data_IF_405550853969
#
_entry.id   IF_405550853969
#
_cell.length_a   1.000
_cell.length_b   1.000
_cell.length_c   1.000
_cell.angle_alpha   90.00
_cell.angle_beta   90.00
_cell.angle_gamma   90.00
#
_symmetry.space_group_name_H-M   'P 1'
#
loop_
_entity.id
_entity.type
_entity.pdbx_description
1 polymer ?
#
# COMPACT_ATOMS: atom_id res chain seq x y z
N UNK A 1 27.79 -0.25 -7.81
CA UNK A 1 26.98 0.01 -8.17
C UNK A 1 25.70 -1.60 -8.11
N UNK A 2 26.18 -2.33 -9.42
CA UNK A 2 25.22 -3.68 -9.34
C UNK A 2 25.58 -4.24 -7.99
N UNK A 3 26.84 -5.19 -7.75
CA UNK A 3 27.05 -5.60 -6.47
C UNK A 3 26.55 -5.22 -5.22
N UNK A 4 26.62 -3.64 -5.10
CA UNK A 4 25.74 -3.22 -3.50
C UNK A 4 24.37 -3.59 -3.90
N UNK A 5 23.98 -2.93 -5.11
CA UNK A 5 21.76 -3.74 -4.99
C UNK A 5 21.91 -4.85 -4.77
N UNK A 6 22.76 -5.76 -5.18
CA UNK A 6 22.25 -7.36 -5.41
C UNK A 6 22.45 -7.34 -3.64
N UNK A 7 23.49 -7.20 -2.97
CA UNK A 7 23.77 -7.13 -1.79
C UNK A 7 22.23 -6.66 -0.74
N UNK A 8 22.07 -5.64 -0.77
CA UNK A 8 20.67 -5.09 -0.66
C UNK A 8 19.37 -5.45 -1.08
N UNK A 9 19.41 -6.39 -1.96
CA UNK A 9 18.40 -7.34 -2.46
C UNK A 9 18.21 -8.51 -1.61
N UNK A 10 19.45 -9.07 -1.08
CA UNK A 10 19.49 -10.51 -0.10
C UNK A 10 19.56 -10.30 1.25
N UNK A 11 19.72 -9.49 1.97
CA UNK A 11 19.74 -9.03 3.51
C UNK A 11 18.61 -8.95 3.77
N UNK A 12 17.42 -8.31 3.11
CA UNK A 12 15.91 -8.38 3.67
C UNK A 12 14.88 -9.52 3.24
N UNK A 13 15.68 -10.70 2.39
CA UNK A 13 14.85 -11.44 1.99
C UNK A 13 13.83 -12.20 3.10
N UNK A 14 13.53 -12.52 3.94
CA UNK A 14 12.70 -13.20 5.14
C UNK A 14 11.62 -12.33 5.41
N UNK A 15 12.20 -10.63 5.14
CA UNK A 15 11.00 -9.60 5.83
C UNK A 15 10.44 -9.40 4.66
N UNK A 16 10.96 -9.28 3.24
CA UNK A 16 10.23 -9.21 1.94
C UNK A 16 8.95 -10.34 2.02
N UNK A 17 9.91 -11.36 1.76
CA UNK A 17 8.57 -12.58 1.75
C UNK A 17 7.30 -12.77 3.07
N UNK A 18 8.19 -12.21 3.92
CA UNK A 18 6.49 -12.19 5.05
C UNK A 18 5.54 -11.11 4.69
N UNK A 19 6.10 -9.82 4.42
CA UNK A 19 4.88 -8.75 3.77
C UNK A 19 4.38 -8.71 2.89
N UNK A 20 5.19 -9.74 1.49
CA UNK A 20 4.82 -10.17 0.56
C UNK A 20 3.41 -10.98 0.13
N UNK A 21 3.14 -12.11 1.22
CA UNK A 21 2.98 -13.35 1.77
C UNK A 21 1.84 -13.52 2.56
N UNK A 22 1.88 -12.91 3.64
CA UNK A 22 1.25 -12.93 4.82
C UNK A 22 -0.36 -11.60 4.72
N UNK A 23 -0.03 -10.52 4.33
CA UNK A 23 -1.17 -9.78 4.17
C UNK A 23 -2.07 -10.43 2.64
N UNK A 24 -1.01 -10.82 1.70
CA UNK A 24 -2.08 -11.35 0.65
C UNK A 24 -2.94 -12.48 1.35
N UNK A 25 -2.62 -13.39 1.80
CA UNK A 25 -3.36 -14.77 2.09
C UNK A 25 -4.45 -14.59 3.23
N UNK A 26 -4.15 -13.37 4.18
CA UNK A 26 -5.39 -13.09 4.86
C UNK A 26 -6.29 -12.70 4.30
N UNK A 27 -6.23 -11.49 3.37
CA UNK A 27 -7.10 -10.66 2.66
C UNK A 27 -7.46 -11.87 1.38
N UNK A 28 -6.82 -13.00 0.95
CA UNK A 28 -8.10 -13.99 -0.04
C UNK A 28 -8.52 -14.82 0.66
N UNK A 29 -8.39 -15.13 1.94
CA UNK A 29 -9.25 -16.04 2.73
C UNK A 29 -10.78 -15.51 2.78
N UNK A 30 -10.30 -13.93 3.14
CA UNK A 30 -11.92 -13.05 3.61
C UNK A 30 -12.66 -12.93 2.07
N UNK A 31 -12.58 -13.17 0.71
CA UNK A 31 -13.27 -12.46 -0.15
C UNK A 31 -13.71 -14.27 -0.11
N UNK A 32 -12.83 -15.26 0.17
CA UNK A 32 -13.67 -16.80 -0.75
C UNK A 32 -14.35 -17.42 -0.04
N UNK A 33 -14.53 -16.75 1.75
CA UNK A 33 -15.54 -17.05 2.82
C UNK A 33 -16.78 -16.07 1.79
N UNK A 34 -16.98 -15.18 1.55
CA UNK A 34 -17.99 -14.53 0.88
C UNK A 34 -18.79 -15.43 -0.31
N UNK A 35 -17.72 -15.62 -1.21
CA UNK A 35 -18.26 -15.96 -2.81
C UNK A 35 -18.39 -17.59 -2.84
N UNK A 36 -18.73 -17.93 -1.76
CA UNK A 36 -19.43 -19.63 -1.27
C UNK A 36 -20.95 -19.49 -0.84
N UNK A 37 -21.54 -20.06 -2.17
CA UNK A 37 -23.34 -19.86 -2.48
C UNK A 37 -23.96 -20.04 -0.77
N UNK A 38 -22.82 -21.29 -0.31
CA UNK A 38 -23.57 -21.60 1.60
C UNK A 38 -23.37 -20.23 2.24
N UNK A 39 -22.35 -19.38 2.69
CA UNK A 39 -22.49 -18.67 3.29
C UNK A 39 -22.91 -16.98 2.89
N UNK A 40 -23.28 -16.70 1.32
CA UNK A 40 -23.16 -15.38 0.81
C UNK A 40 -24.65 -14.97 1.43
N UNK A 41 -25.73 -15.82 1.46
CA UNK A 41 -27.18 -15.18 1.56
C UNK A 41 -27.15 -15.17 3.20
N UNK A 42 -26.73 -15.81 4.04
CA UNK A 42 -26.77 -15.63 5.49
C UNK A 42 -26.15 -14.28 5.97
N UNK A 43 -24.57 -14.36 5.84
CA UNK A 43 -23.22 -13.15 6.08
C UNK A 43 -23.81 -12.21 6.02
N UNK A 44 -23.98 -12.09 4.40
CA UNK A 44 -24.44 -10.64 3.35
C UNK A 44 -25.61 -9.80 4.21
N UNK A 45 -26.65 -10.82 4.06
CA UNK A 45 -27.88 -10.05 5.26
C UNK A 45 -27.78 -9.59 6.27
N UNK A 46 -27.04 -9.99 7.32
CA UNK A 46 -26.79 -10.22 8.46
C UNK A 46 -25.72 -8.80 8.87
N UNK A 47 -24.91 -8.97 7.83
CA UNK A 47 -23.78 -7.79 7.32
C UNK A 47 -24.03 -6.30 7.15
N UNK A 48 -25.03 -6.67 5.73
CA UNK A 48 -25.95 -5.28 5.43
C UNK A 48 -26.97 -4.80 6.88
N UNK A 49 -27.34 -5.72 7.22
CA UNK A 49 -28.54 -5.26 8.50
C UNK A 49 -27.65 -4.22 9.45
N UNK A 50 -26.64 -5.31 9.91
CA UNK A 50 -25.77 -4.44 10.51
C UNK A 50 -24.74 -3.32 10.62
N UNK A 51 -24.37 -2.83 9.26
CA UNK A 51 -23.65 -1.75 9.02
C UNK A 51 -24.59 -0.84 8.05
N UNK A 52 -25.81 -1.24 7.92
CA UNK A 52 -27.00 -0.36 7.49
C UNK A 52 -26.97 1.46 7.86
N UNK A 53 -26.76 1.91 9.18
CA UNK A 53 -26.61 2.88 9.89
C UNK A 53 -25.15 3.73 9.21
N UNK A 54 -24.17 3.15 8.86
CA UNK A 54 -22.87 3.25 7.86
C UNK A 54 -23.49 3.95 6.72
N UNK A 55 -24.07 3.27 5.79
CA UNK A 55 -24.15 3.88 4.35
C UNK A 55 -25.00 5.08 4.38
N UNK A 56 -25.69 5.99 5.16
CA UNK A 56 -26.73 6.81 5.43
C UNK A 56 -25.13 8.28 6.06
N UNK A 57 -23.96 7.65 6.46
CA UNK A 57 -23.32 9.07 6.55
C UNK A 57 -21.92 8.95 5.79
N UNK A 58 -22.26 9.78 4.85
CA UNK A 58 -21.22 9.71 3.63
C UNK A 58 -19.54 9.82 4.25
N UNK A 59 -19.56 10.90 5.84
CA UNK A 59 -18.07 10.77 5.91
C UNK A 59 -17.61 9.11 5.97
N UNK A 60 -18.23 8.68 6.85
CA UNK A 60 -17.97 6.84 6.88
C UNK A 60 -18.05 6.24 5.79
N UNK A 61 -18.43 6.43 4.65
CA UNK A 61 -18.59 6.04 3.59
C UNK A 61 -17.11 6.64 2.74
N UNK A 62 -16.87 7.86 2.55
CA UNK A 62 -15.61 8.16 2.17
C UNK A 62 -14.06 7.73 2.90
N UNK A 63 -14.12 7.31 4.65
CA UNK A 63 -13.67 6.99 5.30
C UNK A 63 -13.09 5.41 4.71
N UNK A 64 -14.17 4.88 4.64
CA UNK A 64 -13.81 3.57 4.45
C UNK A 64 -13.02 2.93 2.72
N UNK A 65 -13.38 3.87 2.11
CA UNK A 65 -13.32 4.25 0.48
C UNK A 65 -14.32 3.27 -0.28
N UNK A 66 -15.63 3.70 0.31
CA UNK A 66 -16.90 2.91 -0.26
C UNK A 66 -18.01 4.24 -1.02
N UNK A 67 -17.87 3.79 -2.49
CA UNK A 67 -18.67 4.44 -3.41
C UNK A 67 -20.13 4.23 -3.29
N UNK A 68 -20.14 2.81 -3.71
CA UNK A 68 -21.43 1.96 -3.47
C UNK A 68 -21.83 0.65 -2.66
N UNK A 69 -22.66 1.37 -1.67
CA UNK A 69 -22.90 0.42 -0.82
C UNK A 69 -22.75 -1.19 -0.99
N UNK A 70 -23.72 -1.23 -2.16
CA UNK A 70 -24.14 -2.58 -2.70
C UNK A 70 -22.98 -3.30 -3.06
N UNK A 71 -22.30 -2.64 -3.56
CA UNK A 71 -21.34 -3.07 -4.22
C UNK A 71 -20.11 -3.79 -3.22
N UNK A 72 -19.74 -3.44 -1.95
CA UNK A 72 -19.21 -3.44 -0.94
C UNK A 72 -18.99 -5.72 -0.67
N UNK A 73 -20.12 -5.74 -0.81
CA UNK A 73 -20.95 -7.10 -0.55
C UNK A 73 -20.40 -7.97 -1.47
N UNK A 74 -19.88 -7.74 -2.44
CA UNK A 74 -19.52 -8.19 -3.78
C UNK A 74 -18.17 -8.87 -3.43
N UNK A 75 -17.77 -9.38 -4.33
CA UNK A 75 -16.23 -9.87 -4.00
C UNK A 75 -15.16 -8.93 -4.52
N UNK A 76 -15.50 -8.30 -5.99
CA UNK A 76 -14.65 -7.19 -6.25
C UNK A 76 -14.62 -5.80 -5.24
N UNK A 77 -15.97 -5.61 -4.86
CA UNK A 77 -16.23 -4.50 -3.51
C UNK A 77 -15.56 -5.18 -2.30
N UNK A 78 -15.80 -6.29 -1.94
CA UNK A 78 -14.46 -6.65 -0.38
C UNK A 78 -13.00 -5.97 -1.29
N UNK A 79 -12.35 -6.59 -2.28
CA UNK A 79 -11.05 -6.87 -2.28
C UNK A 79 -10.86 -5.22 -2.73
N UNK A 80 -10.98 -4.63 -3.60
CA UNK A 80 -10.99 -2.87 -3.56
C UNK A 80 -11.37 -1.93 -2.19
N UNK A 81 -12.47 -2.38 -1.82
CA UNK A 81 -12.37 -1.58 -0.39
C UNK A 81 -11.87 -1.98 0.88
N UNK A 82 -12.05 -3.35 0.96
CA UNK A 82 -11.49 -3.24 2.59
C UNK A 82 -10.31 -3.61 2.40
N UNK A 83 -9.74 -4.64 0.95
CA UNK A 83 -8.16 -4.58 0.74
C UNK A 83 -7.26 -3.52 0.60
N UNK A 84 -7.51 -3.00 -1.26
CA UNK A 84 -6.76 -1.42 -1.25
C UNK A 84 -6.88 -0.61 -1.04
N UNK A 85 -8.31 0.14 -0.72
CA UNK A 85 -8.74 1.01 -0.37
C UNK A 85 -8.03 1.63 1.05
N UNK A 86 -8.30 0.25 2.18
CA UNK A 86 -8.17 0.86 3.75
C UNK A 86 -6.99 0.33 3.90
N UNK A 87 -6.03 -0.45 3.07
CA UNK A 87 -5.00 -1.35 3.85
C UNK A 87 -4.05 -1.43 2.88
N UNK A 88 -3.87 -1.73 1.63
CA UNK A 88 -3.29 -1.49 0.50
C UNK A 88 -1.93 -0.49 0.63
N UNK A 89 -2.47 0.53 0.87
CA UNK A 89 -1.23 1.73 0.54
C UNK A 89 -0.77 1.63 1.92
N UNK A 90 -1.24 1.62 2.92
CA UNK A 90 -0.77 1.52 4.36
C UNK A 90 0.17 0.22 4.49
N UNK A 91 -0.17 -1.11 4.56
CA UNK A 91 0.77 -1.85 4.30
C UNK A 91 1.69 -1.85 3.83
N UNK A 92 1.84 -1.38 2.91
CA UNK A 92 3.41 -1.03 1.65
C UNK A 92 3.46 -0.08 2.36
N UNK A 93 3.30 1.01 2.82
CA UNK A 93 3.91 2.32 3.64
C UNK A 93 4.72 1.71 4.51
N UNK A 94 4.32 1.20 5.94
CA UNK A 94 4.88 0.69 6.88
C UNK A 94 5.71 -0.27 6.59
N UNK A 95 5.99 -1.13 6.00
CA UNK A 95 7.08 -2.27 5.16
C UNK A 95 8.01 -1.15 4.46
N UNK A 96 7.87 -0.16 3.67
CA UNK A 96 8.76 0.21 2.61
C UNK A 96 9.33 1.16 4.08
N UNK A 97 8.81 1.65 4.73
CA UNK A 97 9.39 2.68 5.95
C UNK A 97 10.19 1.74 6.62
N UNK A 98 9.95 0.79 7.07
CA UNK A 98 10.82 -0.46 7.81
C UNK A 98 11.78 -0.58 7.47
N UNK A 99 11.75 -1.32 5.87
CA UNK A 99 12.74 -1.32 5.10
C UNK A 99 14.39 -0.58 5.18
N UNK A 100 13.66 0.80 4.62
CA UNK A 100 14.74 1.54 4.44
C UNK A 100 15.18 1.85 5.73
N UNK A 101 14.58 2.09 7.01
CA UNK A 101 14.78 2.76 7.81
C UNK A 101 15.90 1.36 8.52
N UNK A 102 15.52 0.03 8.42
CA UNK A 102 16.23 -0.66 8.63
C UNK A 102 17.79 -0.75 8.02
N UNK A 103 18.33 -0.14 6.81
CA UNK A 103 18.89 -0.16 5.90
C UNK A 103 19.60 1.11 5.86
N UNK A 104 18.47 2.06 6.75
CA UNK A 104 20.17 3.52 6.42
C UNK A 104 20.17 3.51 8.36
N UNK A 105 19.03 4.68 8.39
CA UNK A 105 19.18 5.12 9.85
C UNK A 105 19.43 4.31 11.01
N UNK A 106 18.44 3.11 10.90
CA UNK A 106 19.19 2.50 12.37
C UNK A 106 20.74 1.59 12.13
N UNK A 107 21.17 1.45 10.63
CA UNK A 107 22.24 1.13 9.96
C UNK A 107 22.98 1.74 10.92
N UNK A 108 22.79 3.54 10.95
CA UNK A 108 24.07 4.41 11.20
C UNK A 108 24.26 4.41 12.97
N UNK A 109 22.60 4.73 13.29
CA UNK A 109 22.65 4.80 14.85
C UNK A 109 23.32 2.82 15.40
N UNK A 110 23.28 1.59 14.97
CA UNK A 110 23.40 0.90 15.51
C UNK A 110 25.52 0.81 14.85
N UNK A 111 25.95 2.02 13.83
CA UNK A 111 27.28 1.62 13.81
C UNK A 111 27.78 0.43 12.70
N UNK A 112 26.64 0.05 12.00
CA UNK A 112 26.75 -0.95 10.91
C UNK A 112 27.19 -0.16 9.54
N UNK A 113 26.52 0.91 9.58
CA UNK A 113 26.47 1.38 8.57
C UNK A 113 27.90 2.10 7.79
N UNK A 114 29.03 2.18 8.97
CA UNK A 114 30.83 2.66 8.29
C UNK A 114 31.24 1.45 7.19
N UNK A 115 30.50 0.29 7.60
CA UNK A 115 31.41 -0.58 6.80
C UNK A 115 30.42 0.08 5.01
N UNK A 116 29.40 1.18 4.85
CA UNK A 116 29.14 1.44 3.99
C UNK A 116 29.59 2.72 3.11
N UNK A 117 29.92 3.18 4.13
CA UNK A 117 30.20 4.64 4.10
C UNK A 117 32.21 4.14 3.70
N UNK A 118 32.39 3.20 4.26
CA UNK A 118 33.88 3.09 3.73
C UNK A 118 33.99 2.46 1.96
N UNK A 119 33.19 2.04 1.51
CA UNK A 119 32.98 1.92 -0.13
C UNK A 119 33.06 2.89 -0.91
N UNK A 120 33.67 3.05 -2.23
CA UNK A 120 33.91 4.15 -3.17
C UNK A 120 32.66 4.66 -3.56
N UNK A 121 32.03 5.13 -2.82
CA UNK A 121 30.40 5.22 -3.41
C UNK A 121 29.76 6.67 -3.03
N UNK A 122 29.69 7.70 -3.68
CA UNK A 122 28.84 8.78 -3.64
C UNK A 122 26.98 8.66 -2.71
N UNK A 123 27.25 9.25 -1.82
CA UNK A 123 25.95 9.24 -1.12
C UNK A 123 24.74 9.72 -1.51
N UNK A 124 24.47 10.22 -3.38
CA UNK A 124 23.61 9.99 -3.71
C UNK A 124 23.25 8.70 -4.22
N UNK A 125 24.42 8.03 -4.52
CA UNK A 125 24.78 6.18 -5.56
C UNK A 125 24.16 5.97 -4.27
N UNK A 126 24.33 5.85 -3.03
CA UNK A 126 23.63 5.07 -1.83
C UNK A 126 21.70 5.04 -1.68
N UNK A 127 21.56 7.08 -1.75
CA UNK A 127 20.43 7.09 -1.90
C UNK A 127 19.65 6.41 -3.04
N UNK A 128 19.71 6.63 -4.07
CA UNK A 128 19.14 6.24 -5.52
C UNK A 128 19.20 4.49 -5.17
N UNK A 129 20.18 3.86 -5.06
CA UNK A 129 20.24 2.41 -4.83
C UNK A 129 19.08 2.30 -3.37
N UNK A 130 18.97 2.76 -2.26
CA UNK A 130 17.99 2.50 -1.61
C UNK A 130 16.47 2.49 -2.34
N UNK A 131 16.44 4.06 -3.19
CA UNK A 131 14.86 4.39 -3.50
C UNK A 131 14.93 3.10 -4.96
N UNK A 132 15.61 2.77 -5.27
CA UNK A 132 15.50 1.37 -6.50
C UNK A 132 15.29 0.24 -5.78
N UNK A 133 15.97 0.00 -4.58
CA UNK A 133 15.48 -0.96 -3.83
C UNK A 133 13.54 -1.18 -3.37
N UNK A 134 13.41 0.05 -3.11
CA UNK A 134 11.85 -0.14 -2.05
C UNK A 134 11.13 -0.14 -3.63
N UNK A 135 11.70 0.52 -4.46
CA UNK A 135 10.21 0.58 -5.96
C UNK A 135 10.62 -0.93 -6.39
N UNK A 136 11.91 -1.50 -6.07
CA UNK A 136 11.49 -2.70 -6.64
C UNK A 136 10.71 -3.76 -5.43
N UNK A 137 10.74 -3.52 -4.08
CA UNK A 137 10.09 -4.29 -3.44
C UNK A 137 8.87 -3.43 -3.63
N UNK A 138 8.33 -2.92 -3.59
CA UNK A 138 6.93 -2.49 -3.98
C UNK A 138 5.83 -3.01 -5.31
N UNK A 139 7.05 -3.20 -6.05
CA UNK A 139 6.16 -4.07 -7.26
C UNK A 139 6.33 -5.30 -7.18
N UNK A 140 7.23 -6.13 -5.99
CA UNK A 140 7.40 -7.23 -5.96
C UNK A 140 6.30 -7.74 -4.84
N UNK A 141 5.74 -6.76 -3.85
CA UNK A 141 4.52 -6.68 -3.34
C UNK A 141 3.57 -6.79 -4.18
N UNK A 142 3.13 -6.02 -4.86
CA UNK A 142 1.97 -5.79 -5.25
C UNK A 142 1.94 -6.77 -6.70
N UNK A 143 2.76 -6.83 -7.82
CA UNK A 143 2.65 -8.81 -8.08
C UNK A 143 2.53 -9.86 -7.33
N UNK A 144 2.85 -10.22 -6.36
CA UNK A 144 2.95 -11.09 -5.18
C UNK A 144 1.21 -11.37 -4.65
N UNK A 145 0.79 -9.84 -4.00
CA UNK A 145 -0.96 -9.65 -3.42
C UNK A 145 -1.89 -9.98 -4.89
N UNK A 146 -1.49 -9.65 -5.66
CA UNK A 146 -2.24 -9.77 -7.28
C UNK A 146 -2.67 -11.49 -7.31
N UNK A 147 -0.95 -12.56 -7.25
CA UNK A 147 -0.85 -13.36 -8.07
C UNK A 147 -1.82 -14.39 -6.82
N UNK A 148 -1.41 -13.94 -5.38
CA UNK A 148 -1.76 -14.57 -4.47
C UNK A 148 -3.44 -14.74 -4.51
N UNK A 149 -4.04 -13.62 -4.64
CA UNK A 149 -5.44 -13.00 -4.47
C UNK A 149 -6.01 -14.14 -6.02
N UNK A 150 -5.71 -13.78 -6.71
CA UNK A 150 -6.14 -13.94 -8.06
C UNK A 150 -6.36 -15.60 -8.69
N UNK A 151 -5.60 -16.02 -8.30
CA UNK A 151 -4.88 -17.64 -8.78
C UNK A 151 -5.99 -18.45 -7.82
N UNK A 152 -6.99 -18.28 -6.68
CA UNK A 152 -7.19 -19.39 -6.17
C UNK A 152 -8.58 -18.71 -6.64
N UNK A 153 -8.87 -17.30 -6.74
CA UNK A 153 -10.64 -17.15 -7.03
C UNK A 153 -10.51 -17.78 -8.61
N UNK A 154 -9.53 -17.26 -9.52
CA UNK A 154 -9.88 -18.45 -11.03
C UNK A 154 -9.86 -19.43 -10.97
N UNK A 155 -8.97 -20.44 -9.83
CA UNK A 155 -9.18 -21.63 -10.19
C UNK A 155 -10.77 -22.45 -9.53
N UNK A 156 -11.15 -21.96 -8.67
CA UNK A 156 -12.68 -22.25 -7.83
C UNK A 156 -13.80 -21.68 -8.83
N UNK A 157 -14.93 -22.62 -8.64
CA UNK A 157 -16.05 -22.40 -9.60
C UNK A 157 -16.80 -21.78 -8.55
N UNK A 158 -16.87 -20.38 -8.60
CA UNK A 158 -17.48 -19.20 -8.03
C UNK A 158 -18.57 -18.32 -8.31
N UNK A 159 -19.50 -18.23 -8.23
CA UNK A 159 -20.57 -16.78 -8.63
C UNK A 159 -19.95 -15.89 -9.16
N UNK A 160 -18.90 -15.41 -8.67
CA UNK A 160 -18.41 -13.87 -8.59
C UNK A 160 -16.91 -14.54 -9.43
N UNK A 161 -16.15 -13.34 -10.15
CA UNK A 161 -14.97 -13.24 -10.56
C UNK A 161 -14.53 -11.89 -10.63
N UNK A 162 -12.84 -11.85 -10.39
CA UNK A 162 -12.06 -10.75 -10.47
C UNK A 162 -11.27 -10.86 -12.14
N UNK A 163 -11.23 -9.55 -12.06
CA UNK A 163 -10.57 -9.35 -13.34
C UNK A 163 -9.09 -9.31 -12.79
N UNK A 164 -8.15 -9.95 -13.87
CA UNK A 164 -6.60 -9.77 -13.90
C UNK A 164 -5.84 -8.96 -13.85
N UNK A 165 -6.61 -7.79 -14.91
CA UNK A 165 -5.94 -6.42 -15.30
C UNK A 165 -5.99 -5.57 -14.46
N UNK A 166 -7.77 -5.37 -13.72
CA UNK A 166 -7.65 -4.64 -12.75
C UNK A 166 -7.52 -4.45 -11.57
N UNK A 167 -7.39 -5.45 -10.72
CA UNK A 167 -6.57 -6.17 -9.60
C UNK A 167 -4.95 -5.90 -10.02
N UNK A 168 -4.43 -6.18 -11.01
CA UNK A 168 -2.92 -5.93 -10.80
C UNK A 168 -2.96 -4.04 -11.26
N UNK A 169 -3.50 -3.24 -11.79
CA UNK A 169 -3.39 -1.82 -11.73
C UNK A 169 -3.32 -1.77 -10.33
N UNK A 170 -4.48 -1.75 -9.66
CA UNK A 170 -4.86 -1.47 -8.32
C UNK A 170 -3.72 -1.48 -7.12
N UNK A 171 -3.22 -3.10 -7.04
CA UNK A 171 -2.09 -3.44 -6.27
C UNK A 171 -0.51 -2.43 -6.65
N UNK A 172 -0.20 -2.32 -7.81
CA UNK A 172 0.53 -2.04 -8.43
C UNK A 172 0.40 -0.23 -8.04
N UNK A 173 -0.89 0.45 -7.95
CA UNK A 173 -1.03 1.81 -7.58
C UNK A 173 -0.45 1.92 -6.24
N UNK A 174 -1.36 0.79 -5.43
CA UNK A 174 -0.88 0.65 -3.76
C UNK A 174 0.59 0.38 -3.44
N UNK A 175 0.84 0.27 -4.63
CA UNK A 175 3.32 -0.35 -3.99
C UNK A 175 3.32 0.70 -4.41
N UNK A 176 3.26 1.27 -5.25
CA UNK A 176 3.22 2.73 -5.47
C UNK A 176 3.57 3.72 -4.53
N UNK A 177 2.36 3.91 -4.20
CA UNK A 177 1.76 5.07 -3.32
C UNK A 177 2.42 4.96 -1.83
N UNK A 178 2.21 3.32 -1.57
CA UNK A 178 3.28 3.26 -0.66
C UNK A 178 4.68 3.02 -0.06
N UNK A 179 5.15 3.20 -1.25
CA UNK A 179 6.57 3.19 -1.45
C UNK A 179 6.88 4.49 -1.58
N UNK A 180 6.36 5.74 -1.53
CA UNK A 180 6.63 7.38 -1.51
C UNK A 180 6.75 7.47 0.04
N UNK A 181 6.05 7.22 0.59
CA UNK A 181 6.17 7.50 1.98
C UNK A 181 7.74 6.78 2.93
N UNK A 182 7.80 5.65 2.39
CA UNK A 182 9.00 4.95 2.75
C UNK A 182 10.49 5.90 2.41
N UNK A 183 10.26 5.69 1.32
CA UNK A 183 11.38 7.02 0.72
C UNK A 183 11.40 8.20 1.39
N UNK A 184 10.38 9.20 1.22
CA UNK A 184 10.32 10.74 2.04
C UNK A 184 10.47 10.03 3.57
N UNK A 185 10.27 9.29 4.05
CA UNK A 185 11.01 8.84 5.81
C UNK A 185 12.78 8.85 5.74
N UNK A 186 12.42 7.82 4.53
CA UNK A 186 14.04 7.44 4.43
C UNK A 186 14.70 8.77 4.11
N UNK A 187 14.40 9.76 3.23
CA UNK A 187 15.14 11.34 2.99
C UNK A 187 15.69 11.98 4.56
N UNK A 188 14.22 11.90 5.21
CA UNK A 188 14.71 13.13 6.47
C UNK A 188 15.54 11.54 7.21
N UNK A 189 15.30 10.68 7.74
CA UNK A 189 16.39 9.86 8.57
C UNK A 189 17.84 9.96 7.84
N UNK A 190 17.95 9.74 6.45
CA UNK A 190 19.67 9.69 6.10
C UNK A 190 19.85 11.20 6.20
N UNK A 191 18.74 12.35 5.88
CA UNK A 191 19.70 13.38 6.85
C UNK A 191 19.96 13.43 8.18
N UNK A 192 19.32 13.17 8.74
CA UNK A 192 19.18 13.36 10.46
C UNK A 192 19.94 12.65 11.11
N UNK A 193 20.42 11.32 10.41
CA UNK A 193 21.08 10.13 10.61
C UNK A 193 20.26 9.56 12.23
N UNK A 194 18.78 9.85 12.37
CA UNK A 194 18.03 9.28 13.30
C UNK A 194 16.83 8.60 12.81
N UNK A 195 17.24 7.10 13.22
CA UNK A 195 15.44 5.91 12.84
C UNK A 195 14.47 6.72 13.21
N UNK A 196 14.39 7.61 14.72
CA UNK A 196 12.97 7.91 14.80
C UNK A 196 12.66 9.24 14.00
N UNK A 197 13.18 10.26 13.73
CA UNK A 197 12.55 10.86 12.01
C UNK A 197 12.70 10.34 11.20
N UNK A 198 12.70 9.05 11.19
CA UNK A 198 12.19 8.23 9.12
C UNK A 198 11.00 7.48 9.44
N UNK A 199 11.18 6.81 10.77
CA UNK A 199 10.02 6.57 11.42
C UNK A 199 8.96 7.68 11.42
N UNK A 200 9.13 8.52 11.94
CA UNK A 200 8.11 9.91 12.63
C UNK A 200 7.38 10.34 11.29
N UNK A 201 7.99 11.24 10.38
CA UNK A 201 8.02 12.00 9.27
C UNK A 201 7.04 10.22 8.33
N UNK A 202 7.42 9.26 7.82
CA UNK A 202 6.96 9.03 6.96
C UNK A 202 5.72 8.17 7.69
N UNK A 203 5.81 7.49 8.78
CA UNK A 203 4.34 7.40 9.19
C UNK A 203 3.33 8.34 9.21
N UNK A 204 3.81 9.59 10.01
CA UNK A 204 3.29 10.70 10.42
C UNK A 204 2.58 11.11 9.08
N UNK A 205 3.66 11.30 7.93
CA UNK A 205 3.08 11.71 7.12
C UNK A 205 1.61 11.29 6.59
N UNK A 206 1.68 9.40 6.42
CA UNK A 206 1.26 8.86 5.57
C UNK A 206 -0.06 8.68 6.53
N UNK A 207 -0.27 9.06 7.97
CA UNK A 207 -1.48 9.11 8.81
C UNK A 207 -2.22 10.71 8.44
N UNK A 208 -1.63 11.63 8.28
CA UNK A 208 -2.32 12.86 7.98
C UNK A 208 -2.84 12.62 6.65
N UNK A 209 -2.17 12.28 5.62
CA UNK A 209 -2.28 12.62 4.44
C UNK A 209 -3.85 11.04 4.12
N UNK A 210 -3.96 10.16 5.09
CA UNK A 210 -5.39 9.21 5.22
C UNK A 210 -6.17 9.53 5.59
N UNK A 211 -6.08 10.65 7.20
CA UNK A 211 -7.24 11.39 7.77
C UNK A 211 -7.71 12.79 6.38
N UNK A 212 -6.60 13.03 5.77
CA UNK A 212 -7.57 13.81 4.75
C UNK A 212 -7.97 13.72 3.93
N UNK A 213 -7.33 12.36 3.06
CA UNK A 213 -8.07 11.81 1.84
C UNK A 213 -9.95 11.43 2.32
N UNK A 214 -10.31 10.75 3.93
CA UNK A 214 -11.00 10.07 4.78
C UNK A 214 -12.27 11.31 4.99
N UNK A 215 -11.62 12.72 5.05
CA UNK A 215 -12.48 13.53 5.45
C UNK A 215 -12.45 14.85 4.35
N UNK A 216 -11.81 13.86 2.90
CA UNK A 216 -12.17 15.11 2.12
C UNK A 216 -13.50 16.18 1.71
N UNK A 217 -14.41 15.25 1.69
CA UNK A 217 -15.69 15.22 0.98
C UNK A 217 -16.40 16.52 2.31
N UNK A 218 -15.66 17.10 3.54
CA UNK A 218 -16.40 17.72 4.46
C UNK A 218 -14.96 19.29 4.54
N UNK A 219 -14.23 19.42 4.06
CA UNK A 219 -13.89 20.99 3.81
C UNK A 219 -13.37 21.30 3.00
N UNK A 220 -12.72 22.02 1.89
CA UNK A 220 -12.23 22.05 1.05
C UNK A 220 -10.48 22.12 1.36
N UNK A 221 -10.27 22.19 2.08
CA UNK A 221 -8.96 22.32 2.57
C UNK A 221 -8.04 20.92 2.69
N UNK A 222 -9.07 20.05 3.08
CA UNK A 222 -8.58 18.58 3.43
C UNK A 222 -8.89 17.86 1.61
N UNK A 223 -9.48 18.37 1.10
CA UNK A 223 -10.00 18.10 -0.35
C UNK A 223 -8.70 18.84 -1.21
N UNK A 224 -7.96 20.09 -0.83
CA UNK A 224 -7.08 20.77 -1.59
C UNK A 224 -5.90 19.55 -1.62
N UNK A 225 -5.68 18.85 -0.35
CA UNK A 225 -4.42 18.14 -0.07
C UNK A 225 -4.87 17.00 -0.14
N UNK A 226 -6.14 16.24 -0.46
CA UNK A 226 -6.37 14.79 -0.95
C UNK A 226 -5.75 14.97 -2.73
N UNK A 227 -6.36 16.01 -3.49
CA UNK A 227 -5.83 16.20 -4.75
C UNK A 227 -4.72 16.24 -5.46
N UNK A 228 -4.20 17.07 -4.03
CA UNK A 228 -2.53 17.95 -4.94
C UNK A 228 -1.46 17.13 -4.37
N UNK A 229 -1.60 16.94 -2.68
CA UNK A 229 -0.54 16.15 -2.07
C UNK A 229 -0.83 14.87 -1.99
N UNK A 230 -1.96 14.37 -1.41
CA UNK A 230 -2.02 12.61 -1.14
C UNK A 230 -1.69 11.81 -1.91
N UNK A 231 -0.60 10.69 -1.31
CA UNK A 231 -0.51 9.54 -2.31
C UNK A 231 -2.15 8.84 -2.30
N UNK A 232 -2.95 9.43 -0.79
CA UNK A 232 -4.30 8.41 -1.00
C UNK A 232 -4.84 8.84 -2.03
N UNK A 233 -5.24 10.46 -1.92
CA UNK A 233 -5.97 10.75 -2.90
C UNK A 233 -5.17 10.66 -4.91
N UNK A 234 -4.24 10.51 -4.82
CA UNK A 234 -3.70 10.06 -5.88
C UNK A 234 -3.93 8.12 -6.53
N UNK A 235 -3.69 7.64 -5.57
CA UNK A 235 -4.59 6.39 -5.37
C UNK A 235 -6.11 6.20 -6.02
N UNK A 236 -6.99 7.42 -5.70
CA UNK A 236 -8.13 7.02 -6.54
C UNK A 236 -8.51 5.51 -6.72
N UNK A 237 -9.59 5.49 -7.95
CA UNK A 237 -9.82 4.21 -8.14
C UNK A 237 -9.46 3.34 -8.70
N UNK A 238 -8.06 3.17 -8.56
CA UNK A 238 -7.49 2.13 -10.06
C UNK A 238 -7.44 0.44 -10.16
N UNK A 239 -8.62 0.16 -9.25
CA UNK A 239 -9.28 -1.24 -10.02
C UNK A 239 -10.00 -0.79 -11.08
N UNK A 240 -10.98 0.43 -10.77
CA UNK A 240 -12.03 0.64 -11.82
C UNK A 240 -11.55 1.23 -13.27
N UNK A 241 -10.57 2.20 -12.67
CA UNK A 241 -10.39 3.17 -13.63
C UNK A 241 -8.58 2.49 -14.49
N UNK A 242 -8.17 2.00 -13.81
CA UNK A 242 -7.19 1.39 -14.36
C UNK A 242 -5.79 2.14 -13.94
N UNK A 243 -4.37 1.84 -14.10
CA UNK A 243 -3.19 2.44 -13.51
C UNK A 243 -3.35 4.27 -14.00
N UNK A 244 -3.47 4.85 -14.78
CA UNK A 244 -4.07 5.95 -15.35
C UNK A 244 -5.21 6.13 -14.61
N UNK A 245 -6.17 5.70 -13.96
CA UNK A 245 -7.11 6.53 -13.36
C UNK A 245 -6.59 7.53 -11.63
N UNK A 246 -5.46 6.74 -11.43
CA UNK A 246 -5.17 6.90 -10.27
C UNK A 246 -3.55 8.51 -10.91
N UNK A 247 -3.12 9.48 -10.12
CA UNK A 247 -2.52 10.51 -10.59
C UNK A 247 -0.83 9.39 -9.93
N UNK A 248 -0.37 8.82 -10.85
CA UNK A 248 0.77 7.68 -10.65
C UNK A 248 1.65 8.98 -11.38
N UNK A 249 1.52 10.71 -11.75
CA UNK A 249 2.71 11.65 -11.83
C UNK A 249 2.98 11.93 -10.77
N UNK A 250 1.90 12.14 -9.52
CA UNK A 250 2.20 12.98 -8.17
C UNK A 250 3.02 12.12 -6.88
N UNK A 251 2.17 10.50 -7.54
CA UNK A 251 3.42 9.67 -6.57
C UNK A 251 4.27 9.37 -7.16
N UNK A 252 4.96 9.61 -8.21
CA UNK A 252 6.29 9.74 -8.74
C UNK A 252 7.18 10.86 -8.02
N UNK A 253 6.75 11.44 -8.43
CA UNK A 253 6.89 12.78 -8.04
C UNK A 253 7.71 12.67 -6.26
N UNK A 254 6.75 12.12 -5.55
CA UNK A 254 7.30 12.02 -3.85
C UNK A 254 8.75 10.83 -3.75
N UNK A 255 9.44 10.17 -5.18
CA UNK A 255 10.13 9.00 -4.96
C UNK A 255 11.14 9.68 -5.96
#
# INVERSE_FOLDING_TARGET
MLSYLKYMLSVPRKFIMTWAIAPALYFTILPLTFANESVEGLMIDTQKEAFRGMSENDTMMNFLGIDDWDNVFTLEGMVTTYFLSLFGVILVALATIVLLNKMSAKAEEDGTFEFVASLPMTRATVYLTHSVVAIFFGLFIAFTWTNIMYIPIATMELTQTLDYAPLMSATLMAGLAGVSYGVLGFALGAYTGKSSYAWGFGAGLMAIEWIANAVSGTNDLFLWIDDNISSFGAYGAPYQDGLIGGDIGLVLGKI
#
